data_IF_498696388669
#
_entry.id   IF_498696388669
#
_cell.length_a   1.000
_cell.length_b   1.000
_cell.length_c   1.000
_cell.angle_alpha   90.00
_cell.angle_beta   90.00
_cell.angle_gamma   90.00
#
_symmetry.space_group_name_H-M   'P 1'
#
loop_
_entity.id
_entity.type
_entity.pdbx_description
1 polymer ?
#
# COMPACT_ATOMS: atom_id res chain seq x y z
N UNK A 1 5.49 -1.81 -1.38
CA UNK A 1 4.12 -2.04 -1.71
C UNK A 1 3.44 -1.42 -0.63
N UNK A 2 2.06 -1.05 -1.07
CA UNK A 2 1.15 -0.50 -0.49
C UNK A 2 -0.25 -0.91 -0.50
N UNK A 3 -0.81 -1.55 0.06
CA UNK A 3 -2.19 -1.78 0.23
C UNK A 3 -3.20 -1.63 0.49
N UNK A 4 -4.50 -1.13 -0.08
CA UNK A 4 -5.86 -0.65 0.71
C UNK A 4 -6.82 -1.35 0.38
N UNK A 5 -7.90 -0.55 1.09
CA UNK A 5 -9.71 -1.38 0.84
C UNK A 5 -9.88 -1.29 -0.69
N UNK A 6 -10.03 -0.49 -1.19
CA UNK A 6 -10.15 -0.59 -2.53
C UNK A 6 -10.38 0.46 -3.82
N UNK A 7 -10.24 0.17 -5.06
CA UNK A 7 -10.06 1.62 -6.35
C UNK A 7 -11.40 2.31 -5.88
N UNK A 8 -11.51 3.31 -6.48
CA UNK A 8 -12.55 4.28 -6.26
C UNK A 8 -13.31 4.96 -4.80
N UNK A 9 -12.52 4.43 -3.97
CA UNK A 9 -12.98 4.43 -2.70
C UNK A 9 -12.30 6.01 -2.18
N UNK A 10 -12.75 6.31 -1.08
CA UNK A 10 -12.36 7.89 -0.82
C UNK A 10 -11.22 8.61 -0.32
N UNK A 11 -10.63 7.23 0.51
CA UNK A 11 -9.36 7.79 1.15
C UNK A 11 -8.26 7.13 -0.13
N UNK A 12 -8.72 6.19 -0.28
CA UNK A 12 -7.64 5.12 -1.12
C UNK A 12 -7.24 6.55 -2.32
N UNK A 13 -8.21 6.95 -3.25
CA UNK A 13 -8.30 7.86 -4.07
C UNK A 13 -8.00 9.17 -3.92
N UNK A 14 -8.06 9.71 -2.84
CA UNK A 14 -8.03 10.91 -2.45
C UNK A 14 -6.68 11.25 -2.21
N UNK A 15 -5.75 10.44 -1.46
CA UNK A 15 -4.76 10.71 -0.74
C UNK A 15 -3.58 9.09 -0.25
N UNK A 16 -4.21 8.44 -0.66
CA UNK A 16 -3.31 7.12 -0.93
C UNK A 16 -2.13 6.85 -1.98
N UNK A 17 -3.17 6.52 -3.06
CA UNK A 17 -2.39 6.80 -4.47
C UNK A 17 -1.57 8.06 -4.98
N UNK A 18 -2.62 8.83 -4.79
CA UNK A 18 -2.10 10.24 -5.42
C UNK A 18 -0.30 10.48 -4.35
N UNK A 19 -0.41 10.13 -3.13
CA UNK A 19 0.42 10.37 -2.57
C UNK A 19 1.19 9.76 -3.28
N UNK A 20 1.26 8.14 -3.02
CA UNK A 20 2.68 7.55 -3.48
C UNK A 20 3.27 7.92 -4.86
N UNK A 21 2.21 7.96 -5.96
CA UNK A 21 2.35 8.84 -7.40
C UNK A 21 3.68 9.87 -7.36
N UNK A 22 2.72 11.26 -6.25
CA UNK A 22 3.31 12.53 -6.39
C UNK A 22 5.13 12.05 -5.92
N UNK A 23 5.27 10.98 -4.94
CA UNK A 23 6.28 10.90 -4.08
C UNK A 23 7.37 9.36 -4.86
N UNK A 24 6.33 9.61 -5.93
CA UNK A 24 7.02 8.19 -7.00
C UNK A 24 8.91 8.43 -7.03
N UNK A 25 9.43 9.47 -7.34
CA UNK A 25 10.76 9.82 -7.48
C UNK A 25 11.76 9.63 -6.44
N UNK A 26 11.01 10.12 -5.19
CA UNK A 26 12.02 9.88 -4.29
C UNK A 26 12.06 8.68 -3.53
N UNK A 27 10.84 8.18 -3.88
CA UNK A 27 10.76 6.64 -3.72
C UNK A 27 11.58 5.49 -3.88
N UNK A 28 11.94 6.00 -5.47
CA UNK A 28 12.91 4.80 -6.32
C UNK A 28 14.24 5.22 -6.38
N UNK A 29 14.56 6.46 -5.60
CA UNK A 29 16.16 6.66 -5.33
C UNK A 29 16.28 5.30 -3.97
N UNK A 30 15.04 4.90 -3.46
CA UNK A 30 15.61 3.54 -2.49
C UNK A 30 15.26 2.18 -2.85
N UNK A 31 13.85 2.42 -3.79
CA UNK A 31 13.86 1.20 -4.47
C UNK A 31 13.75 0.59 -5.89
N UNK A 32 13.18 -0.87 -5.94
CA UNK A 32 13.70 -0.89 -7.95
C UNK A 32 11.57 -0.38 -8.12
N UNK A 33 10.80 -1.10 -7.06
CA UNK A 33 9.20 -0.49 -8.04
C UNK A 33 8.47 -0.02 -6.65
N UNK A 34 7.50 0.73 -6.63
CA UNK A 34 6.96 1.21 -5.97
C UNK A 34 5.31 0.30 -6.71
N UNK A 35 4.27 -1.01 -5.90
CA UNK A 35 3.18 -0.79 -5.70
C UNK A 35 1.88 -0.95 -5.14
N UNK A 36 1.22 -0.67 -5.85
CA UNK A 36 -0.03 -0.80 -5.41
C UNK A 36 -0.82 -1.98 -5.37
N UNK A 37 -1.69 -2.68 -4.20
CA UNK A 37 -1.86 -3.42 -4.54
C UNK A 37 -3.09 -3.80 -3.67
N UNK A 38 -4.34 -3.85 -4.32
CA UNK A 38 -5.94 -4.35 -3.78
C UNK A 38 -6.80 -5.21 -3.91
N UNK A 39 -8.12 -5.49 -3.40
CA UNK A 39 -8.49 -6.21 -3.45
C UNK A 39 -9.36 -6.61 -4.47
N UNK A 40 -9.52 -6.20 -6.08
CA UNK A 40 -10.05 -5.76 -7.49
C UNK A 40 -9.69 -6.31 -8.41
N UNK A 41 -9.96 -7.04 -9.02
CA UNK A 41 -9.95 -6.99 -10.61
C UNK A 41 -9.11 -5.92 -11.46
N UNK A 42 -8.03 -7.01 -12.70
CA UNK A 42 -6.75 -5.89 -13.26
C UNK A 42 -7.55 -4.77 -14.10
N UNK A 43 -8.97 -4.88 -14.52
CA UNK A 43 -9.61 -3.99 -14.94
C UNK A 43 -10.29 -2.77 -14.47
N UNK A 44 -10.62 -3.10 -13.44
CA UNK A 44 -11.05 -2.24 -12.37
C UNK A 44 -9.70 -1.37 -11.91
N UNK A 45 -8.58 -2.14 -11.51
CA UNK A 45 -7.06 -0.97 -10.96
C UNK A 45 -6.80 -0.59 -12.33
N UNK A 46 -6.56 -0.98 -13.62
CA UNK A 46 -6.26 0.10 -14.19
C UNK A 46 -7.14 1.38 -14.99
N UNK A 47 -8.36 0.57 -15.04
CA UNK A 47 -9.47 1.76 -14.95
C UNK A 47 -8.93 3.15 -14.00
N UNK A 48 -8.75 2.34 -12.35
CA UNK A 48 -9.03 3.71 -11.65
C UNK A 48 -7.38 4.44 -11.63
N UNK A 49 -6.27 4.07 -11.87
CA UNK A 49 -5.03 4.49 -12.15
C UNK A 49 -4.91 5.44 -13.15
N UNK A 50 -5.81 5.09 -14.11
CA UNK A 50 -6.26 6.20 -15.72
C UNK A 50 -7.51 6.85 -14.84
N UNK A 51 -8.28 7.27 -14.49
CA UNK A 51 -8.60 8.18 -13.69
C UNK A 51 -8.07 8.87 -13.12
N UNK A 52 -6.92 8.83 -11.97
CA UNK A 52 -6.01 9.74 -11.26
C UNK A 52 -5.02 9.98 -11.96
N UNK A 53 -5.20 9.83 -13.50
CA UNK A 53 -3.86 10.03 -13.63
C UNK A 53 -2.36 9.00 -13.55
N UNK A 54 -2.23 8.66 -12.70
CA UNK A 54 -1.18 7.43 -12.32
C UNK A 54 -0.63 6.82 -13.34
N UNK A 55 0.70 7.11 -13.81
CA UNK A 55 1.49 6.99 -14.51
C UNK A 55 2.68 6.15 -13.90
N UNK A 56 3.61 6.03 -12.83
CA UNK A 56 4.84 5.47 -12.35
C UNK A 56 4.30 4.20 -11.71
N UNK A 57 3.54 4.71 -10.34
CA UNK A 57 3.10 3.54 -9.34
C UNK A 57 2.31 2.27 -10.30
N UNK A 58 3.06 0.74 -9.83
CA UNK A 58 2.23 -0.13 -10.69
C UNK A 58 1.52 -1.03 -9.73
N UNK A 59 0.11 -1.27 -10.97
CA UNK A 59 -1.23 -1.94 -9.73
C UNK A 59 -0.32 -3.23 -9.46
N UNK A 60 -0.98 -3.98 -8.18
CA UNK A 60 -1.38 -5.48 -8.71
C UNK A 60 -2.57 -5.64 -8.01
N UNK A 61 -3.16 -6.44 -9.16
CA UNK A 61 -5.25 -7.00 -8.58
C UNK A 61 -4.91 -8.20 -7.73
N UNK A 62 -5.62 -8.17 -7.08
CA UNK A 62 -5.77 -8.83 -6.02
C UNK A 62 -7.22 -9.56 -5.77
N UNK A 63 -8.12 -9.73 -7.06
CA UNK A 63 -9.32 -9.98 -7.08
C UNK A 63 -9.68 -11.60 -6.34
N UNK A 64 -9.19 -11.98 -6.47
CA UNK A 64 -9.48 -13.52 -5.83
C UNK A 64 -9.13 -13.35 -4.33
N UNK A 65 -8.79 -12.32 -3.69
CA UNK A 65 -7.85 -12.15 -2.12
C UNK A 65 -6.80 -13.34 -1.59
N UNK A 66 -6.26 -14.10 -2.82
CA UNK A 66 -5.62 -15.00 -2.28
C UNK A 66 -4.06 -14.33 -1.80
N UNK A 67 -3.31 -12.98 -1.98
CA UNK A 67 -2.44 -12.82 -1.44
C UNK A 67 -2.91 -11.99 -0.28
N UNK A 68 -3.92 -11.29 -0.30
CA UNK A 68 -3.95 -10.52 1.13
C UNK A 68 -4.74 -11.29 2.39
N UNK A 69 -5.16 -12.71 2.08
CA UNK A 69 -5.35 -13.69 3.12
C UNK A 69 -4.18 -14.44 3.83
N UNK A 70 -3.05 -14.92 2.66
CA UNK A 70 -1.93 -15.01 2.71
C UNK A 70 -0.83 -14.25 3.98
N UNK A 71 -1.13 -12.79 3.60
CA UNK A 71 -0.38 -11.84 4.81
C UNK A 71 -1.05 -11.17 5.92
N UNK A 72 -2.49 -12.35 6.26
CA UNK A 72 -3.12 -11.89 6.97
C UNK A 72 -4.47 -10.85 7.39
N UNK A 73 -4.01 -10.21 6.40
CA UNK A 73 -4.83 -8.59 6.14
C UNK A 73 -6.28 -8.60 5.31
N UNK A 74 -6.60 -9.94 5.18
CA UNK A 74 -8.38 -9.80 4.95
C UNK A 74 -9.42 -9.64 5.90
N UNK A 75 -9.78 -8.76 5.66
CA UNK A 75 -11.44 -8.13 6.15
C UNK A 75 -12.62 -8.17 5.64
N UNK A 76 -13.58 -7.95 6.15
CA UNK A 76 -14.86 -8.09 5.53
C UNK A 76 -15.71 -6.74 5.47
N UNK A 77 -16.18 -6.51 4.99
CA UNK A 77 -16.68 -4.46 4.51
C UNK A 77 -18.12 -4.61 4.39
N UNK A 78 -18.68 -5.71 4.91
CA UNK A 78 -20.12 -5.58 4.31
C UNK A 78 -21.17 -3.94 4.55
N UNK A 79 -21.05 -3.24 5.42
CA UNK A 79 -21.72 -1.92 5.31
C UNK A 79 -21.53 -1.06 4.52
N UNK A 80 -20.44 -0.96 3.89
CA UNK A 80 -20.04 -0.29 2.26
C UNK A 80 -20.68 -1.16 1.10
N UNK A 81 -20.98 -2.59 1.07
CA UNK A 81 -20.94 -3.73 0.34
C UNK A 81 -19.69 -4.03 -0.30
N UNK A 82 -18.77 -4.02 0.13
CA UNK A 82 -17.30 -3.98 -0.32
C UNK A 82 -16.91 -5.73 -0.76
N UNK A 83 -17.24 -6.52 0.49
CA UNK A 83 -17.45 -7.55 0.65
C UNK A 83 -15.85 -7.73 1.31
N UNK A 84 -15.33 -8.55 0.68
CA UNK A 84 -13.97 -8.73 1.08
C UNK A 84 -12.58 -7.98 0.72
N UNK A 85 -12.17 -7.53 1.48
CA UNK A 85 -10.55 -6.70 0.76
C UNK A 85 -9.54 -6.88 2.04
N UNK A 86 -8.69 -5.70 1.56
CA UNK A 86 -7.47 -5.64 2.29
C UNK A 86 -7.43 -4.63 3.19
N UNK A 87 -6.95 -4.65 4.40
CA UNK A 87 -7.24 -4.29 5.14
C UNK A 87 -5.47 -2.87 4.22
N UNK A 88 -5.56 -1.72 5.21
CA UNK A 88 -4.39 -0.69 5.04
C UNK A 88 -3.38 -1.07 5.30
N UNK A 89 -2.87 -1.15 4.46
CA UNK A 89 -1.06 -1.52 5.30
C UNK A 89 0.07 -0.82 4.02
N UNK A 90 1.27 -0.84 4.27
CA UNK A 90 2.08 -0.62 3.78
C UNK A 90 3.50 -1.67 3.81
N UNK A 91 4.50 -1.68 2.69
CA UNK A 91 5.56 -2.98 3.54
C UNK A 91 6.77 -2.45 2.65
N UNK A 92 8.06 -2.58 3.00
CA UNK A 92 9.33 -2.69 2.47
C UNK A 92 9.96 -4.15 2.09
N UNK A 93 9.76 -4.74 1.10
CA UNK A 93 10.09 -6.23 0.46
C UNK A 93 11.61 -5.85 -0.21
N UNK A 94 12.63 -6.50 0.52
CA UNK A 94 13.70 -6.63 -0.03
C UNK A 94 14.30 -8.67 -0.46
N UNK A 95 14.74 -8.71 -1.40
CA UNK A 95 14.81 -9.96 -2.13
C UNK A 95 13.58 -10.79 -1.37
N UNK A 96 12.80 -10.62 -1.62
CA UNK A 96 12.23 -11.79 -0.92
C UNK A 96 11.56 -11.19 0.82
N UNK A 97 12.03 -10.80 1.42
CA UNK A 97 12.15 -10.22 2.42
C UNK A 97 11.38 -9.15 3.24
N UNK A 98 10.53 -9.32 3.95
CA UNK A 98 9.82 -8.31 4.16
C UNK A 98 10.33 -7.40 5.49
N UNK A 99 10.91 -6.18 5.25
CA UNK A 99 11.78 -5.65 6.25
C UNK A 99 11.33 -4.85 6.83
N UNK A 100 10.34 -4.13 6.51
CA UNK A 100 9.47 -3.40 7.19
C UNK A 100 7.94 -3.39 7.25
N UNK A 101 6.83 -3.54 7.93
CA UNK A 101 5.64 -4.04 8.04
C UNK A 101 4.42 -2.78 8.98
N UNK A 102 3.97 -1.81 8.14
CA UNK A 102 3.15 -0.93 9.06
C UNK A 102 1.72 -0.93 8.64
N UNK A 103 1.34 -1.93 9.43
CA UNK A 103 -0.25 -2.08 9.41
C UNK A 103 -1.14 -0.43 10.21
N UNK A 104 -1.94 -0.45 9.61
CA UNK A 104 -3.07 0.89 10.10
C UNK A 104 -3.32 0.37 11.36
N UNK A 105 -3.60 1.17 12.41
CA UNK A 105 -4.00 0.62 13.61
C UNK A 105 -5.90 0.00 14.00
N UNK A 106 -6.20 -0.73 14.55
CA UNK A 106 -7.63 -0.79 15.05
C UNK A 106 -8.22 -1.79 13.72
N UNK A 107 -7.48 -3.00 13.18
CA UNK A 107 -8.30 -3.49 12.05
C UNK A 107 -9.09 -4.05 12.69
N UNK A 108 -10.41 -4.22 11.89
CA UNK A 108 -11.65 -4.74 12.44
C UNK A 108 -12.17 -5.00 10.95
N UNK A 109 -13.39 -6.09 10.97
CA UNK A 109 -14.65 -6.35 9.97
C UNK A 109 -15.42 -5.50 10.56
N UNK A 110 -16.32 -5.36 9.53
CA UNK A 110 -17.71 -5.04 10.06
C UNK A 110 -18.04 -3.26 9.45
N UNK A 111 -17.03 -2.67 10.27
CA UNK A 111 -16.95 -1.02 10.87
C UNK A 111 -16.50 -0.25 9.60
N UNK A 112 -17.89 0.63 8.95
CA UNK A 112 -17.84 1.61 8.30
C UNK A 112 -16.76 2.29 7.95
N UNK A 113 -16.86 3.12 9.16
CA UNK A 113 -15.97 4.41 9.66
C UNK A 113 -14.76 4.19 10.04
N UNK A 114 -13.94 3.18 10.21
CA UNK A 114 -12.87 3.01 10.34
C UNK A 114 -12.30 2.66 9.06
N UNK A 115 -11.59 3.87 8.58
CA UNK A 115 -10.61 3.51 7.27
C UNK A 115 -9.03 4.26 7.60
N UNK A 116 -8.29 4.06 9.15
CA UNK A 116 -7.17 5.24 9.43
C UNK A 116 -5.94 5.00 7.81
N UNK A 117 -5.59 5.99 7.75
CA UNK A 117 -4.47 6.54 6.94
C UNK A 117 -3.25 7.66 8.32
N UNK A 118 -2.71 6.38 8.77
CA UNK A 118 -1.75 7.70 9.89
C UNK A 118 -0.33 6.83 9.50
N UNK A 119 0.00 5.09 9.66
CA UNK A 119 1.91 4.77 9.22
C UNK A 119 1.80 4.27 7.89
N UNK A 120 0.91 4.04 6.78
CA UNK A 120 0.81 3.20 5.64
C UNK A 120 1.39 4.17 4.72
N UNK A 121 1.47 5.84 4.81
CA UNK A 121 1.68 7.08 3.99
C UNK A 121 3.11 6.49 3.42
N UNK A 122 3.36 7.86 2.18
CA UNK A 122 4.68 7.54 1.67
C UNK A 122 5.66 8.02 2.95
N UNK A 123 5.76 9.15 3.29
CA UNK A 123 6.36 9.80 4.13
C UNK A 123 7.18 8.95 4.93
N UNK A 124 6.01 8.13 5.62
CA UNK A 124 6.59 7.14 6.74
C UNK A 124 7.54 5.76 6.00
N UNK A 125 7.17 5.71 5.06
CA UNK A 125 7.67 4.49 3.58
C UNK A 125 9.26 5.24 3.55
N UNK A 126 9.73 6.70 3.07
CA UNK A 126 10.94 7.42 3.03
C UNK A 126 11.71 7.65 3.96
N UNK A 127 11.34 8.05 5.29
CA UNK A 127 11.97 7.72 7.09
C UNK A 127 12.46 6.38 7.05
N UNK A 128 11.73 5.31 6.89
CA UNK A 128 12.03 3.97 7.16
C UNK A 128 13.41 3.66 6.11
N UNK A 129 13.28 3.86 4.65
CA UNK A 129 14.01 4.10 3.86
C UNK A 129 15.50 4.79 3.56
N UNK A 130 15.48 5.78 4.51
CA UNK A 130 16.39 6.38 4.12
C UNK A 130 17.29 6.49 5.32
N UNK A 131 16.57 6.09 7.05
CA UNK A 131 17.23 5.14 8.19
C UNK A 131 18.09 4.01 7.46
N UNK A 132 17.17 2.87 7.20
CA UNK A 132 18.02 1.74 6.71
C UNK A 132 19.65 2.07 5.48
N UNK A 133 19.42 3.28 4.60
CA UNK A 133 20.66 3.74 4.18
C UNK A 133 21.34 4.14 4.50
N UNK A 134 21.51 5.23 5.76
CA UNK A 134 21.93 5.65 6.78
C UNK A 134 22.65 4.46 7.83
N UNK A 135 22.24 3.77 7.88
CA UNK A 135 22.74 2.79 9.02
C UNK A 135 23.93 1.55 7.90
N UNK A 136 23.47 1.39 6.82
CA UNK A 136 24.06 0.24 5.94
C UNK A 136 25.47 1.54 5.79
N UNK A 137 25.20 2.60 5.45
CA UNK A 137 26.89 3.21 5.16
C UNK A 137 27.65 3.21 6.38
N UNK A 138 26.55 3.57 7.54
CA UNK A 138 27.91 3.17 8.89
C UNK A 138 28.13 2.11 9.14
N UNK A 139 27.97 1.46 8.79
CA UNK A 139 28.00 -0.02 8.79
C UNK A 139 29.40 -0.44 7.60
N UNK A 140 29.10 -0.07 6.73
CA UNK A 140 30.15 -0.25 5.45
C UNK A 140 31.10 0.62 5.75
N UNK A 141 31.17 1.53 6.50
CA UNK A 141 32.41 2.67 6.65
C UNK A 141 33.55 2.34 7.89
N UNK A 142 33.08 1.09 8.48
CA UNK A 142 33.94 0.20 9.92
C UNK A 142 34.34 -1.07 9.35
#
# INVERSE_FOLDING_TARGET
VFSLPGAFTPTCSSFQLPGYEEKYDELKKHVDEVYCLSVNDSFVMNAWANDLGVENVKMIPDGGAHFTRSMGMLVEKPMQNFGMRSWRYSMIVDDGVITHFNEEPGRNDFSADDDPYEVSDPDTMLKQLGSKTFMQDITNNN
#
